data_IF_791993966476
#
_entry.id   IF_791993966476
#
_cell.length_a   1.000
_cell.length_b   1.000
_cell.length_c   1.000
_cell.angle_alpha   90.00
_cell.angle_beta   90.00
_cell.angle_gamma   90.00
#
_symmetry.space_group_name_H-M   'P 1'
#
loop_
_entity.id
_entity.type
_entity.pdbx_description
1 polymer ?
#
# COMPACT_ATOMS: atom_id res chain seq x y z
N UNK A 1 7.05 -16.64 -14.58
CA UNK A 1 7.52 -15.53 -13.82
C UNK A 1 6.74 -15.78 -12.68
N UNK A 2 7.54 -16.19 -11.34
CA UNK A 2 7.07 -16.53 -9.94
C UNK A 2 7.37 -15.04 -9.34
N UNK A 3 6.18 -14.42 -9.31
CA UNK A 3 6.27 -13.50 -8.56
C UNK A 3 7.17 -13.95 -6.67
N UNK A 4 7.66 -12.85 -6.53
CA UNK A 4 8.24 -13.05 -5.45
C UNK A 4 7.15 -13.16 -3.89
N UNK A 5 6.82 -14.36 -3.85
CA UNK A 5 5.83 -14.73 -2.27
C UNK A 5 6.36 -14.04 -0.76
N UNK A 6 6.65 -12.21 -1.33
CA UNK A 6 7.62 -11.87 -0.42
C UNK A 6 6.48 -10.87 0.05
N UNK A 7 6.15 -10.45 1.37
CA UNK A 7 5.28 -9.26 2.03
C UNK A 7 6.04 -8.56 2.35
N UNK A 8 6.10 -7.40 1.79
CA UNK A 8 7.18 -6.04 2.96
C UNK A 8 6.13 -5.47 3.41
N UNK A 9 6.61 -5.22 4.80
CA UNK A 9 6.16 -3.63 5.48
C UNK A 9 7.08 -2.67 5.84
N UNK A 10 6.73 -1.38 5.32
CA UNK A 10 7.14 -0.15 5.99
C UNK A 10 6.68 0.55 7.28
N UNK A 11 7.51 1.03 8.39
CA UNK A 11 7.27 1.32 9.44
C UNK A 11 7.75 3.22 9.66
N UNK A 12 7.07 3.59 10.19
CA UNK A 12 7.79 5.02 9.99
C UNK A 12 8.52 5.40 11.39
N UNK A 13 8.69 7.01 11.36
CA UNK A 13 10.04 7.08 12.53
C UNK A 13 8.94 6.73 13.66
N UNK A 14 8.26 6.80 14.34
CA UNK A 14 7.51 6.52 15.29
C UNK A 14 7.07 4.81 15.63
N UNK A 15 7.79 4.48 14.72
CA UNK A 15 7.39 2.74 14.69
C UNK A 15 5.91 1.82 14.79
N UNK A 16 5.25 2.63 14.03
CA UNK A 16 4.01 2.32 13.21
C UNK A 16 3.92 1.63 11.93
N UNK A 17 3.33 0.97 11.61
CA UNK A 17 3.31 0.10 10.21
C UNK A 17 2.78 0.97 9.28
N UNK A 18 3.00 1.85 8.74
CA UNK A 18 2.40 2.77 7.65
C UNK A 18 2.26 1.92 6.04
N UNK A 19 3.47 1.23 5.76
CA UNK A 19 2.68 0.23 4.60
C UNK A 19 2.86 -0.89 4.38
N UNK A 20 1.86 -1.86 3.90
CA UNK A 20 2.29 -3.54 3.33
C UNK A 20 1.96 -3.53 1.94
N UNK A 21 2.94 -4.04 1.13
CA UNK A 21 3.11 -4.43 -0.48
C UNK A 21 2.96 -6.05 -0.22
N UNK A 22 1.88 -6.25 -0.50
CA UNK A 22 1.58 -8.20 -0.70
C UNK A 22 2.10 -8.39 -2.36
N UNK A 23 2.73 -9.81 -1.77
CA UNK A 23 3.60 -10.54 -3.12
C UNK A 23 2.15 -10.46 -3.93
N UNK A 24 2.51 -10.77 -5.58
CA UNK A 24 2.05 -10.53 -6.69
C UNK A 24 1.40 -9.79 -6.85
N UNK A 25 -0.28 -10.02 -7.52
CA UNK A 25 -0.95 -8.70 -7.65
C UNK A 25 -1.57 -8.23 -6.34
N UNK A 26 -1.16 -8.64 -5.80
CA UNK A 26 -1.67 -8.74 -4.08
C UNK A 26 -1.66 -6.59 -4.15
N UNK A 27 -1.04 -6.09 -4.40
CA UNK A 27 -1.23 -4.47 -4.26
C UNK A 27 -0.82 -3.85 -2.63
N UNK A 28 -0.54 -2.63 -2.62
CA UNK A 28 -0.50 -2.14 -1.42
C UNK A 28 -1.57 -1.35 -0.73
N UNK A 29 -0.94 -1.42 0.80
CA UNK A 29 -1.69 -0.90 1.56
C UNK A 29 -1.09 0.02 2.31
N UNK A 30 -1.81 1.08 2.56
CA UNK A 30 -1.16 2.23 3.43
C UNK A 30 -1.94 2.45 4.73
N UNK A 31 -1.37 3.31 5.38
CA UNK A 31 -2.20 3.66 6.89
C UNK A 31 -1.48 5.23 7.11
N UNK A 32 -2.73 5.61 7.78
CA UNK A 32 -2.56 6.87 8.36
C UNK A 32 -2.81 6.97 9.47
N UNK A 33 -1.91 7.69 10.55
CA UNK A 33 -2.44 7.96 11.97
C UNK A 33 -2.09 9.20 12.20
N UNK A 34 -3.35 9.61 13.32
CA UNK A 34 -3.33 10.72 14.07
C UNK A 34 -2.12 10.94 14.86
N UNK A 35 -1.63 12.29 15.45
CA UNK A 35 -0.33 12.40 16.51
C UNK A 35 -0.91 11.25 17.71
N UNK A 36 -1.86 11.20 18.13
CA UNK A 36 -2.09 10.36 19.19
C UNK A 36 -1.89 8.38 19.10
N UNK A 37 -1.34 8.22 17.78
CA UNK A 37 -1.07 7.14 17.13
C UNK A 37 -2.12 6.13 17.10
N UNK A 38 -3.24 7.28 16.75
CA UNK A 38 -4.80 6.17 16.73
C UNK A 38 -4.65 5.97 14.89
N UNK A 39 -4.89 4.94 14.39
CA UNK A 39 -5.04 4.58 12.79
C UNK A 39 -6.35 5.25 12.20
N UNK A 40 -6.47 6.32 12.09
CA UNK A 40 -7.36 7.10 11.10
C UNK A 40 -7.95 6.73 9.49
N UNK A 41 -6.84 5.96 8.63
CA UNK A 41 -6.93 5.76 7.68
C UNK A 41 -6.53 4.21 7.23
N UNK A 42 -6.97 3.39 6.60
CA UNK A 42 -6.46 2.75 5.54
C UNK A 42 -7.16 2.53 4.42
N UNK A 43 -5.73 2.58 2.95
CA UNK A 43 -6.41 2.61 1.67
C UNK A 43 -5.72 1.19 0.99
N UNK A 44 -6.28 0.69 0.18
CA UNK A 44 -6.26 -0.10 -0.76
C UNK A 44 -5.65 0.37 -2.32
N UNK A 45 -4.43 -0.08 -2.67
CA UNK A 45 -4.67 0.53 -4.31
C UNK A 45 -3.75 -1.07 -4.88
N UNK A 46 -5.07 -1.67 -5.77
CA UNK A 46 -4.58 -2.91 -6.35
C UNK A 46 -3.92 -2.35 -7.50
N UNK A 47 -2.92 -3.23 -7.65
CA UNK A 47 -1.60 -3.53 -9.01
C UNK A 47 -1.94 -3.03 -10.05
N UNK A 48 -3.67 -3.45 -10.53
CA UNK A 48 -4.62 -2.74 -11.87
C UNK A 48 -5.23 -1.82 -11.65
N UNK A 49 -4.97 -1.02 -10.94
CA UNK A 49 -5.78 0.60 -10.77
C UNK A 49 -4.50 1.64 -10.83
N UNK A 50 -3.69 1.61 -11.29
CA UNK A 50 -2.56 2.56 -11.26
C UNK A 50 -2.47 3.22 -13.03
N UNK A 51 -3.50 2.57 -13.77
CA UNK A 51 -3.56 3.05 -14.94
C UNK A 51 -4.46 4.44 -15.48
N UNK A 52 -4.84 5.78 -14.98
CA UNK A 52 -5.61 6.22 -15.30
C UNK A 52 -5.39 6.51 -16.93
N UNK A 53 -6.75 5.87 -17.29
CA UNK A 53 -7.12 5.54 -19.05
C UNK A 53 -7.12 7.03 -19.45
N UNK A 54 -6.28 7.43 -20.37
CA UNK A 54 -6.07 8.52 -21.00
C UNK A 54 -6.72 8.64 -22.49
N UNK A 55 -7.91 8.44 -22.08
CA UNK A 55 -9.09 8.01 -23.41
C UNK A 55 -8.22 9.37 -24.24
N UNK A 56 -7.38 8.86 -25.19
CA UNK A 56 -7.37 10.16 -26.62
C UNK A 56 -7.81 10.06 -27.29
N UNK A 57 -8.74 11.43 -28.26
CA UNK A 57 -9.88 11.00 -28.85
C UNK A 57 -9.13 11.28 -29.90
#
# INVERSE_FOLDING_TARGET
>A
MVGSNTTTYAWDYENRLSSVTLPGSGGTVSFAYDPFGRRIKKVRVPEQASSPTTMST
#
